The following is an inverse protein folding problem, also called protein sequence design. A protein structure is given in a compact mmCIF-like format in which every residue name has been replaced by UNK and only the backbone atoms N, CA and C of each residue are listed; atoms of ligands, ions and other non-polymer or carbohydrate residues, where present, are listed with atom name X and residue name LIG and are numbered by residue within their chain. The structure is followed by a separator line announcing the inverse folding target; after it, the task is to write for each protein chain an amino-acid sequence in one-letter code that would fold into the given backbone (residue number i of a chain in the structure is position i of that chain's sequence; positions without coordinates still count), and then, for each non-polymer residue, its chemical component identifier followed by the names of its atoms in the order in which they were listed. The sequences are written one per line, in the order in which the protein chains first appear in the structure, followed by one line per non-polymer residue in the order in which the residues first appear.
data_IF_579541366125
#
_entry.id   IF_579541366125
#
_cell.length_a   1.000
_cell.length_b   1.000
_cell.length_c   1.000
_cell.angle_alpha   90.00
_cell.angle_beta   90.00
_cell.angle_gamma   90.00
#
_symmetry.space_group_name_H-M   'P 1'
#
loop_
_entity.id
_entity.type
_entity.pdbx_description
1 polymer ?
#
# COMPACT_ATOMS: atom_id res chain seq x y z
N UNK A 1 8.21 30.91 -13.43
CA UNK A 1 6.64 31.58 -13.87
C UNK A 1 5.65 29.97 -13.92
N UNK A 2 5.20 30.03 -12.26
CA UNK A 2 3.89 28.48 -12.56
C UNK A 2 3.08 28.04 -13.39
N UNK A 3 3.45 27.16 -14.23
CA UNK A 3 2.37 26.48 -14.75
C UNK A 3 1.44 26.22 -13.70
N UNK A 4 0.09 26.32 -13.70
CA UNK A 4 -1.15 25.67 -13.08
C UNK A 4 -1.54 25.12 -14.20
N UNK A 5 -1.47 23.90 -14.58
CA UNK A 5 -2.92 23.79 -15.64
C UNK A 5 -3.14 22.12 -15.15
N UNK A 6 -4.83 21.70 -14.66
CA UNK A 6 -4.84 20.98 -14.75
C UNK A 6 -5.77 20.12 -16.50
N UNK A 7 -5.18 20.96 -17.47
CA UNK A 7 -5.67 20.13 -18.71
C UNK A 7 -4.77 19.42 -19.61
N UNK A 8 -5.32 18.03 -19.88
CA UNK A 8 -4.34 16.59 -20.23
C UNK A 8 -4.58 17.52 -22.04
N UNK A 9 -3.70 18.67 -21.99
CA UNK A 9 -3.32 18.96 -23.04
C UNK A 9 -3.02 18.16 -24.37
N UNK A 10 -3.90 17.77 -25.68
CA UNK A 10 -2.76 16.78 -26.69
C UNK A 10 -1.04 17.23 -26.77
N UNK A 11 -1.00 18.30 -26.53
CA UNK A 11 0.05 19.39 -26.61
C UNK A 11 1.47 18.92 -25.60
N UNK A 12 1.01 18.57 -24.74
CA UNK A 12 2.09 18.10 -23.74
C UNK A 12 2.26 16.66 -23.62
N UNK A 13 1.31 15.77 -24.19
CA UNK A 13 1.55 14.42 -24.36
C UNK A 13 2.60 14.28 -25.70
N UNK A 14 2.15 15.22 -26.66
CA UNK A 14 2.81 15.17 -28.26
C UNK A 14 4.90 15.99 -28.03
N UNK A 15 4.42 16.83 -27.03
CA UNK A 15 6.15 17.42 -26.46
C UNK A 15 6.94 16.28 -25.77
N UNK A 16 6.08 15.63 -24.86
CA UNK A 16 6.73 14.13 -24.10
C UNK A 16 7.20 12.90 -25.24
N UNK A 17 6.22 13.17 -25.92
CA UNK A 17 6.74 12.26 -27.02
C UNK A 17 7.58 12.21 -28.14
N UNK A 18 8.04 13.29 -28.66
CA UNK A 18 8.89 14.16 -29.49
C UNK A 18 10.25 14.59 -28.79
N UNK A 19 10.48 15.06 -27.77
CA UNK A 19 12.23 15.54 -27.08
C UNK A 19 12.04 14.62 -25.98
N UNK A 20 13.51 14.35 -25.46
CA UNK A 20 14.30 13.88 -24.63
C UNK A 20 13.71 14.76 -23.59
N UNK A 21 12.43 14.55 -22.38
CA UNK A 21 12.24 15.24 -21.25
C UNK A 21 12.05 14.19 -20.41
N UNK A 22 13.14 13.36 -19.53
CA UNK A 22 13.03 12.45 -18.49
C UNK A 22 12.57 13.57 -17.64
N UNK A 23 11.95 13.96 -16.84
CA UNK A 23 11.50 14.60 -16.21
C UNK A 23 11.64 14.07 -14.97
N UNK A 24 12.43 13.23 -14.39
CA UNK A 24 12.25 12.21 -13.41
C UNK A 24 11.70 13.42 -11.94
N UNK A 25 10.54 13.39 -12.07
CA UNK A 25 10.06 14.01 -10.45
C UNK A 25 10.82 13.70 -9.69
N UNK A 26 11.46 14.82 -8.42
CA UNK A 26 12.30 14.37 -7.60
C UNK A 26 10.99 14.10 -6.45
N UNK A 27 10.98 12.97 -6.35
CA UNK A 27 9.97 12.38 -5.39
C UNK A 27 10.58 12.06 -4.38
N UNK A 28 11.58 11.85 -3.84
CA UNK A 28 12.66 11.87 -2.69
C UNK A 28 13.16 13.05 -2.26
N UNK A 29 12.14 13.49 -0.86
CA UNK A 29 12.71 14.49 0.00
C UNK A 29 13.81 14.11 1.56
N UNK A 30 13.70 13.27 1.11
CA UNK A 30 14.84 12.93 2.34
C UNK A 30 16.05 13.79 2.35
N UNK A 31 16.18 14.40 4.06
CA UNK A 31 17.42 15.30 4.24
C UNK A 31 18.30 14.47 3.85
N UNK A 32 19.33 13.29 4.41
CA UNK A 32 20.53 12.51 3.99
C UNK A 32 20.45 12.00 3.04
N UNK A 33 21.79 12.57 2.25
CA UNK A 33 21.76 12.49 0.58
C UNK A 33 22.03 10.82 0.51
N UNK A 34 22.35 10.19 -0.66
CA UNK A 34 22.47 9.04 -0.86
C UNK A 34 23.96 9.23 -0.68
N UNK A 35 24.44 7.88 0.12
CA UNK A 35 25.85 7.59 0.86
C UNK A 35 26.45 7.28 -0.70
N UNK A 36 27.85 7.49 -0.63
CA UNK A 36 29.02 7.13 -1.54
C UNK A 36 29.48 5.73 -1.52
N UNK A 37 29.53 5.31 -0.37
CA UNK A 37 29.98 4.04 0.10
C UNK A 37 28.96 3.15 0.33
N UNK A 38 28.32 2.80 -0.19
CA UNK A 38 26.75 1.82 -0.43
C UNK A 38 27.20 0.30 0.65
N UNK A 39 26.29 0.14 1.51
CA UNK A 39 26.58 -1.21 1.87
C UNK A 39 25.30 -2.16 1.54
N UNK A 40 25.65 -3.07 1.11
CA UNK A 40 24.76 -4.03 0.71
C UNK A 40 24.38 -5.31 1.94
N UNK A 41 24.86 -5.48 2.51
CA UNK A 41 25.26 -6.43 3.49
C UNK A 41 24.31 -5.89 5.25
N UNK A 42 23.31 -6.30 5.49
CA UNK A 42 22.52 -5.33 6.41
C UNK A 42 23.17 -5.98 7.42
N UNK A 43 23.15 -5.03 8.74
CA UNK A 43 23.25 -5.55 10.02
C UNK A 43 22.01 -5.77 10.85
N UNK A 44 21.93 -6.22 11.80
CA UNK A 44 20.75 -6.75 12.69
C UNK A 44 20.34 -5.92 13.33
N UNK A 45 21.39 -5.06 13.98
CA UNK A 45 20.79 -4.19 15.17
C UNK A 45 20.46 -3.09 14.64
N UNK A 46 20.70 -2.21 13.27
CA UNK A 46 20.11 -1.50 12.39
C UNK A 46 18.46 -1.70 12.38
N UNK A 47 18.69 -3.22 11.55
CA UNK A 47 17.23 -3.63 11.79
C UNK A 47 16.40 -3.21 13.12
N UNK A 48 16.45 -3.44 13.82
CA UNK A 48 16.34 -3.51 15.16
C UNK A 48 15.90 -2.33 15.76
N UNK A 49 16.88 -1.36 15.45
CA UNK A 49 16.89 0.29 15.23
C UNK A 49 15.80 0.60 14.68
N UNK A 50 15.92 0.69 13.36
CA UNK A 50 14.87 0.81 12.27
C UNK A 50 13.17 0.33 12.92
N UNK A 51 13.02 -1.00 12.95
CA UNK A 51 11.67 -1.03 13.70
C UNK A 51 11.30 -0.78 14.67
N UNK A 52 12.34 -0.16 15.94
CA UNK A 52 11.97 0.76 17.15
C UNK A 52 11.51 2.08 16.53
N UNK A 53 12.12 2.95 15.80
CA UNK A 53 11.97 3.92 14.58
C UNK A 53 10.61 3.94 14.34
N UNK A 54 10.66 2.84 13.55
CA UNK A 54 9.34 2.66 12.80
C UNK A 54 8.10 2.75 13.78
N UNK A 55 8.33 1.82 14.73
CA UNK A 55 6.97 1.85 16.00
C UNK A 55 6.76 3.83 16.77
N UNK A 56 7.87 4.48 16.77
CA UNK A 56 7.84 5.52 17.57
C UNK A 56 7.22 6.81 16.63
N UNK A 57 7.63 6.45 15.15
CA UNK A 57 6.88 6.71 13.99
C UNK A 57 5.16 6.46 13.81
N UNK A 58 4.91 5.57 14.61
CA UNK A 58 3.24 5.27 14.63
C UNK A 58 3.46 4.54 12.66
N UNK A 59 4.22 3.69 12.59
CA UNK A 59 4.39 2.36 11.97
C UNK A 59 3.20 1.25 12.24
N UNK A 60 1.96 0.84 11.26
CA UNK A 60 1.53 -0.07 11.90
C UNK A 60 2.17 -1.26 12.04
N UNK A 61 2.85 -1.85 11.03
CA UNK A 61 3.77 -3.10 10.48
C UNK A 61 4.66 -2.85 10.01
N UNK A 62 5.40 -3.40 9.74
CA UNK A 62 7.26 -3.55 8.88
C UNK A 62 7.15 -4.42 8.04
N UNK A 63 7.45 -4.98 6.90
CA UNK A 63 7.41 -6.23 6.21
C UNK A 63 8.93 -5.92 5.50
N UNK A 64 9.74 -6.85 5.02
CA UNK A 64 10.45 -7.22 4.21
C UNK A 64 10.72 -8.04 2.84
N UNK A 65 10.87 -7.78 1.78
CA UNK A 65 10.51 -8.44 0.51
C UNK A 65 11.29 -7.92 -0.39
N UNK A 66 10.96 -8.49 -1.65
CA UNK A 66 11.49 -8.01 -3.13
C UNK A 66 10.74 -7.53 -3.94
N UNK A 67 10.46 -6.42 -4.54
CA UNK A 67 10.07 -5.85 -5.93
C UNK A 67 9.81 -6.64 -6.95
N UNK A 68 9.08 -7.47 -7.25
CA UNK A 68 8.81 -8.39 -8.52
C UNK A 68 8.56 -7.27 -9.61
N UNK A 69 8.95 -8.15 -10.97
CA UNK A 69 8.47 -6.85 -12.17
C UNK A 69 7.11 -6.49 -12.35
N UNK A 70 6.48 -7.76 -12.20
CA UNK A 70 4.79 -7.20 -12.38
C UNK A 70 4.24 -6.58 -11.28
N UNK A 71 4.82 -6.02 -10.01
CA UNK A 71 4.77 -5.30 -9.30
C UNK A 71 4.99 -3.71 -9.88
N UNK A 72 5.75 -3.49 -10.39
CA UNK A 72 6.16 -2.51 -11.09
C UNK A 72 5.20 -1.74 -12.51
N UNK A 73 4.57 -0.24 -12.23
CA UNK A 73 3.72 0.20 -12.91
C UNK A 73 4.13 1.32 -13.76
N UNK A 74 3.70 1.35 -15.05
CA UNK A 74 3.84 1.99 -15.84
C UNK A 74 5.42 2.49 -16.48
N UNK A 75 5.73 0.97 -16.43
CA UNK A 75 7.45 1.03 -16.88
C UNK A 75 8.31 1.81 -15.52
N UNK A 76 7.78 2.15 -14.66
CA UNK A 76 8.95 2.52 -13.39
C UNK A 76 10.28 2.55 -13.62
N UNK A 77 11.28 3.19 -13.82
CA UNK A 77 12.55 2.74 -13.38
C UNK A 77 13.07 2.79 -12.36
N UNK A 78 13.15 1.98 -11.53
CA UNK A 78 13.30 1.47 -9.78
C UNK A 78 14.76 0.97 -9.82
N UNK A 79 15.71 1.58 -8.94
CA UNK A 79 17.07 1.21 -8.98
C UNK A 79 17.10 0.35 -8.26
N UNK A 80 16.36 -0.39 -7.11
CA UNK A 80 16.51 -1.78 -6.34
C UNK A 80 15.60 -2.79 -6.01
N UNK A 81 15.79 -3.81 -5.95
CA UNK A 81 14.55 -4.94 -5.55
C UNK A 81 14.29 -4.83 -4.30
N UNK A 82 15.21 -5.02 -3.50
CA UNK A 82 14.97 -5.19 -2.03
C UNK A 82 13.99 -3.99 -1.46
N UNK A 83 12.80 -4.59 -0.76
CA UNK A 83 11.89 -3.48 -0.25
C UNK A 83 11.53 -3.58 1.31
N UNK A 84 11.53 -2.56 1.94
CA UNK A 84 10.86 -2.33 3.01
C UNK A 84 9.64 -1.80 3.03
N UNK A 85 8.35 -2.41 3.26
CA UNK A 85 7.27 -2.47 3.47
C UNK A 85 6.49 -1.48 4.72
N UNK A 86 5.83 -0.12 4.74
CA UNK A 86 5.44 -0.07 5.95
C UNK A 86 4.09 0.55 5.37
N UNK A 87 3.00 0.15 6.72
CA UNK A 87 2.09 0.04 6.46
C UNK A 87 1.27 0.96 7.67
N UNK A 88 0.74 1.70 7.23
CA UNK A 88 0.13 2.84 8.09
C UNK A 88 -1.67 2.98 8.01
N UNK A 89 -2.29 3.33 9.65
CA UNK A 89 -3.49 3.43 9.46
C UNK A 89 -4.17 4.79 8.79
N UNK A 90 -5.25 4.71 8.26
CA UNK A 90 -5.85 5.86 7.66
C UNK A 90 -6.87 6.66 9.03
N UNK A 91 -6.52 7.96 9.27
CA UNK A 91 -7.40 9.17 9.47
C UNK A 91 -9.26 8.77 9.26
N UNK A 92 -9.82 8.23 10.89
CA UNK A 92 -11.42 8.17 10.75
C UNK A 92 -12.07 9.19 9.89
N UNK A 93 -11.06 10.53 10.14
CA UNK A 93 -11.67 11.89 9.14
C UNK A 93 -12.40 11.62 8.11
N UNK A 94 -11.26 10.80 7.46
CA UNK A 94 -11.62 10.55 5.99
C UNK A 94 -12.31 9.56 5.58
N UNK A 95 -12.91 8.70 6.69
CA UNK A 95 -13.53 7.49 6.74
C UNK A 95 -15.49 8.50 6.83
N UNK A 96 -15.89 9.18 7.74
CA UNK A 96 -16.43 9.88 8.50
C UNK A 96 -17.12 10.86 7.09
N UNK A 97 -16.19 11.25 6.49
CA UNK A 97 -16.07 12.45 5.54
C UNK A 97 -16.69 12.16 4.29
N UNK A 98 -17.79 12.52 3.78
CA UNK A 98 -18.08 12.54 2.52
C UNK A 98 -17.00 12.44 1.46
N UNK A 99 -17.11 11.28 0.28
CA UNK A 99 -16.27 12.02 -0.68
C UNK A 99 -16.31 13.06 -1.67
N UNK A 100 -15.55 14.12 -1.53
CA UNK A 100 -15.60 15.39 -1.81
C UNK A 100 -14.23 16.19 -1.53
N UNK A 101 -13.93 17.72 -2.15
CA UNK A 101 -12.82 18.35 -1.22
C UNK A 101 -12.38 17.94 -0.07
N UNK A 102 -13.07 17.97 0.60
CA UNK A 102 -12.80 18.16 2.02
C UNK A 102 -12.07 17.01 2.56
N UNK A 103 -12.43 15.43 2.41
CA UNK A 103 -12.15 14.23 2.63
C UNK A 103 -10.71 13.94 1.57
N UNK A 104 -10.87 14.69 0.57
CA UNK A 104 -9.51 14.76 -0.40
C UNK A 104 -8.35 15.47 0.83
N UNK A 105 -8.90 16.48 1.16
CA UNK A 105 -7.62 17.19 2.26
C UNK A 105 -7.44 16.79 3.51
N UNK A 106 -8.00 15.53 3.64
CA UNK A 106 -8.10 14.58 4.73
C UNK A 106 -6.90 13.84 4.31
N UNK A 107 -7.12 13.06 2.90
CA UNK A 107 -6.24 12.44 2.28
C UNK A 107 -5.09 12.76 2.36
N UNK A 108 -4.63 13.65 1.83
CA UNK A 108 -3.98 14.50 1.13
C UNK A 108 -2.57 14.44 2.60
N UNK A 109 -3.67 15.62 3.44
CA UNK A 109 -2.69 15.50 4.68
C UNK A 109 -1.82 14.07 5.02
N UNK A 110 -3.05 13.23 5.17
CA UNK A 110 -2.20 12.02 5.38
C UNK A 110 -0.88 11.09 4.48
N UNK A 111 -1.43 12.01 3.22
CA UNK A 111 -0.09 11.50 2.04
C UNK A 111 0.99 12.06 2.83
N UNK A 112 0.78 13.66 3.43
CA UNK A 112 1.90 14.29 3.70
C UNK A 112 2.88 13.66 4.76
N UNK A 113 2.22 13.21 5.66
CA UNK A 113 2.40 12.46 7.10
C UNK A 113 3.54 11.30 6.98
N UNK A 114 2.74 10.70 5.98
CA UNK A 114 3.17 9.42 5.28
C UNK A 114 4.31 9.42 4.94
N UNK A 115 4.52 10.81 3.79
CA UNK A 115 5.94 10.59 3.26
C UNK A 115 6.43 11.23 3.94
N UNK A 116 6.35 11.90 5.04
CA UNK A 116 7.22 12.81 5.86
C UNK A 116 8.29 11.82 6.80
N UNK A 117 7.44 10.18 7.04
CA UNK A 117 7.62 9.48 8.26
C UNK A 117 8.59 8.43 7.37
N UNK A 118 8.03 8.35 5.95
CA UNK A 118 8.83 7.35 5.63
C UNK A 118 10.61 8.65 5.01
N UNK A 119 10.63 9.40 4.64
CA UNK A 119 11.92 10.08 4.28
C UNK A 119 12.79 9.89 5.80
N UNK A 120 12.30 10.07 7.29
CA UNK A 120 12.98 9.83 8.52
C UNK A 120 13.81 8.51 8.03
N UNK A 121 12.65 7.68 8.43
CA UNK A 121 12.79 6.33 8.10
C UNK A 121 14.43 5.84 7.06
N UNK A 122 14.11 6.34 5.84
CA UNK A 122 14.73 6.55 4.95
C UNK A 122 16.38 6.96 5.03
N UNK A 123 16.32 8.41 5.80
CA UNK A 123 17.09 9.12 6.01
C UNK A 123 18.03 8.16 7.54
N UNK A 124 17.45 7.22 8.08
CA UNK A 124 18.27 6.65 8.89
C UNK A 124 18.95 5.63 8.54
N UNK A 125 18.22 4.75 7.67
CA UNK A 125 18.85 4.14 6.84
C UNK A 125 20.21 4.56 6.27
N UNK A 126 19.91 5.76 5.60
CA UNK A 126 21.35 6.71 4.45
C UNK A 126 22.37 7.11 5.35
N UNK A 127 21.92 7.50 6.54
CA UNK A 127 23.18 7.72 8.07
C UNK A 127 23.97 6.72 8.55
N UNK A 128 23.02 5.13 7.86
CA UNK A 128 24.05 4.43 8.03
C UNK A 128 24.80 3.37 6.84
N UNK A 129 24.99 4.11 5.59
CA UNK A 129 25.20 3.77 4.67
C UNK A 129 24.27 2.95 4.05
N UNK A 130 22.86 2.68 4.01
CA UNK A 130 22.07 1.78 3.37
C UNK A 130 21.71 2.64 2.34
N UNK A 131 21.40 2.38 0.81
CA UNK A 131 20.78 3.61 0.46
C UNK A 131 19.52 3.43 0.10
N UNK A 132 18.76 3.97 -0.46
CA UNK A 132 17.31 3.80 -0.26
C UNK A 132 16.51 4.67 -1.60
N UNK A 133 15.61 4.41 -1.62
CA UNK A 133 14.75 5.04 -2.74
C UNK A 133 13.17 5.07 -2.35
N UNK A 134 12.71 5.98 -1.14
CA UNK A 134 11.83 5.83 -1.09
C UNK A 134 10.52 6.44 -1.70
N UNK A 135 9.55 5.79 -1.50
CA UNK A 135 8.02 5.77 -2.57
C UNK A 135 6.88 5.75 -1.97
N UNK A 136 5.80 6.72 -1.85
CA UNK A 136 5.15 6.86 -0.69
C UNK A 136 3.61 6.68 -1.64
N UNK A 137 2.58 6.80 -1.11
CA UNK A 137 1.06 6.16 -1.19
C UNK A 137 0.79 7.82 -2.64
N UNK A 138 1.61 8.50 -2.85
CA UNK A 138 1.34 10.29 -3.60
C UNK A 138 2.16 9.26 -5.57
N UNK A 139 2.95 8.25 -5.35
CA UNK A 139 3.57 7.62 -6.46
C UNK A 139 2.87 6.29 -6.50
N UNK A 140 1.25 6.56 -6.40
CA UNK A 140 0.95 4.85 -6.60
C UNK A 140 0.90 4.40 -7.91
N UNK A 141 1.26 5.62 -9.08
CA UNK A 141 1.47 4.60 -10.49
C UNK A 141 2.74 4.38 -10.88
N UNK A 142 4.01 3.72 -9.46
CA UNK A 142 4.91 3.22 -9.71
C UNK A 142 5.39 1.54 -8.85
N UNK A 143 4.25 1.74 -8.12
CA UNK A 143 4.17 0.21 -7.48
C UNK A 143 2.90 -0.01 -6.95
N UNK A 144 2.51 -1.19 -7.28
CA UNK A 144 1.49 -2.07 -6.68
C UNK A 144 1.17 -2.34 -4.90
N UNK A 145 1.17 -1.21 -4.49
CA UNK A 145 1.16 -1.30 -2.89
C UNK A 145 0.59 -2.03 -2.09
N UNK A 146 -0.48 -2.74 -2.47
CA UNK A 146 -1.01 -3.90 -2.05
C UNK A 146 -0.88 -4.99 -2.17
N UNK A 147 -0.27 -4.82 -3.18
CA UNK A 147 0.44 -6.74 -4.04
C UNK A 147 2.00 -6.60 -2.82
N UNK A 148 2.42 -5.55 -3.36
CA UNK A 148 3.73 -5.56 -2.25
C UNK A 148 3.96 -5.84 -1.25
N UNK A 149 2.91 -5.67 0.31
CA UNK A 149 2.52 -5.71 1.00
C UNK A 149 1.83 -6.92 1.40
N UNK A 150 1.40 -7.72 0.85
CA UNK A 150 1.25 -8.67 0.70
C UNK A 150 1.96 -9.59 0.78
N UNK A 151 2.97 -9.61 -0.07
CA UNK A 151 3.77 -10.36 -0.64
C UNK A 151 5.57 -10.03 0.66
N UNK A 152 5.08 -9.00 1.32
CA UNK A 152 5.51 -8.94 2.68
C UNK A 152 5.12 -9.51 3.76
N UNK A 153 3.84 -10.51 3.70
CA UNK A 153 3.14 -11.20 4.52
C UNK A 153 2.67 -10.26 5.75
N UNK A 154 2.13 -8.74 5.24
CA UNK A 154 1.50 -7.76 5.97
C UNK A 154 -0.05 -8.30 6.35
N UNK A 155 -0.74 -8.50 5.40
CA UNK A 155 -1.96 -9.02 4.87
C UNK A 155 -2.34 -9.53 3.66
N UNK A 156 -3.83 -9.77 3.64
CA UNK A 156 -4.10 -10.75 2.64
C UNK A 156 -4.79 -9.54 0.96
N UNK A 157 -5.16 -9.71 -0.06
CA UNK A 157 -5.87 -9.11 -0.68
C UNK A 157 -7.04 -9.33 -0.97
N UNK A 158 -7.61 -8.42 0.04
CA UNK A 158 -9.39 -8.44 -0.32
C UNK A 158 -10.13 -8.08 -1.80
N UNK A 159 -11.48 -8.81 -2.21
CA UNK A 159 -11.44 -8.46 -3.73
C UNK A 159 -12.08 -6.96 -3.93
N UNK A 160 -11.34 -6.28 -2.90
CA UNK A 160 -11.53 -4.70 -3.58
C UNK A 160 -10.20 -4.21 -4.03
N UNK A 161 -9.54 -5.04 -4.06
CA UNK A 161 -8.01 -4.84 -4.49
C UNK A 161 -7.14 -4.36 -3.28
N UNK A 162 -7.38 -3.93 -2.46
CA UNK A 162 -7.15 -3.59 -1.34
C UNK A 162 -6.35 -4.46 -0.51
N UNK A 163 -5.20 -4.00 0.41
CA UNK A 163 -4.89 -4.76 1.07
C UNK A 163 -6.12 -4.59 2.59
N UNK A 164 -5.71 -6.05 3.33
CA UNK A 164 -6.54 -6.11 4.43
C UNK A 164 -5.49 -6.36 5.40
N UNK A 165 -5.65 -5.92 6.61
CA UNK A 165 -4.24 -6.60 7.70
C UNK A 165 -5.12 -6.52 8.89
N UNK A 166 -4.78 -7.60 10.08
CA UNK A 166 -4.80 -7.82 11.19
C UNK A 166 -6.04 -7.13 12.22
N UNK A 167 -5.23 -5.85 11.62
CA UNK A 167 -5.03 -4.68 13.14
C UNK A 167 -6.50 -3.70 12.90
N UNK A 168 -6.34 -3.29 11.13
CA UNK A 168 -7.47 -2.53 10.55
C UNK A 168 -7.94 -2.84 9.34
N UNK A 169 -8.07 -4.00 9.15
CA UNK A 169 -8.56 -4.52 7.89
C UNK A 169 -8.01 -3.84 6.50
N UNK A 170 -9.12 -3.11 5.43
CA UNK A 170 -8.80 -2.50 4.55
C UNK A 170 -8.59 -0.58 4.89
N UNK A 171 -8.31 -0.75 6.00
CA UNK A 171 -8.18 0.75 6.98
C UNK A 171 -7.03 1.16 6.82
N UNK A 172 -6.26 1.00 5.89
CA UNK A 172 -4.74 1.43 5.53
C UNK A 172 -4.29 1.64 4.45
N UNK A 173 -2.88 2.53 4.59
CA UNK A 173 -1.95 3.08 3.86
C UNK A 173 -0.40 2.62 3.99
N UNK A 174 -0.06 1.94 2.55
CA UNK A 174 1.17 1.82 2.18
C UNK A 174 2.60 2.40 1.59
N UNK A 175 3.28 2.71 2.56
CA UNK A 175 4.48 3.14 1.85
C UNK A 175 5.62 2.18 1.32
N UNK A 176 6.96 2.41 0.49
CA UNK A 176 8.08 1.42 0.25
C UNK A 176 8.98 2.15 0.72
N UNK A 177 10.01 1.77 1.37
CA UNK A 177 11.22 1.93 0.44
C UNK A 177 11.94 0.99 0.11
N UNK A 178 12.58 1.36 -1.54
CA UNK A 178 13.42 0.54 -1.64
C UNK A 178 14.88 0.59 -1.47
N UNK A 179 15.90 -0.56 -1.55
CA UNK A 179 17.03 -0.29 -0.68
C UNK A 179 18.14 -1.39 -1.55
N UNK A 180 19.44 -0.74 -1.67
CA UNK A 180 20.52 -1.86 -1.29
C UNK A 180 20.79 -2.65 -0.33
N UNK A 181 20.48 -2.57 0.28
CA UNK A 181 20.48 -3.68 1.59
C UNK A 181 19.72 -4.65 1.23
N UNK A 182 20.34 -6.41 1.00
CA UNK A 182 19.88 -7.67 1.01
C UNK A 182 19.44 -7.78 2.78
N UNK A 183 17.82 -7.63 2.68
CA UNK A 183 16.92 -8.15 3.55
C UNK A 183 16.42 -9.24 3.74
N UNK A 184 16.35 -10.20 4.61
CA UNK A 184 16.04 -11.23 5.07
C UNK A 184 14.10 -11.15 5.17
N UNK A 185 13.23 -12.15 4.04
CA UNK A 185 12.00 -11.58 3.72
C UNK A 185 11.37 -11.85 4.99
N UNK A 186 10.20 -11.22 5.20
CA UNK A 186 9.33 -11.23 6.78
C UNK A 186 9.36 -12.63 6.44
N UNK A 187 9.03 -13.67 7.52
CA UNK A 187 9.20 -14.65 7.91
C UNK A 187 7.20 -14.51 7.79
N UNK A 188 6.89 -15.81 7.57
CA UNK A 188 4.93 -15.73 7.45
C UNK A 188 4.74 -15.66 8.69
N UNK A 189 3.92 -14.90 9.09
CA UNK A 189 3.25 -15.51 10.93
C UNK A 189 2.00 -16.08 10.57
N UNK A 190 1.29 -15.96 9.60
CA UNK A 190 0.08 -16.11 9.33
C UNK A 190 -0.28 -16.68 7.81
N UNK A 191 -0.82 -17.39 7.41
CA UNK A 191 -1.28 -17.57 6.20
C UNK A 191 -2.68 -16.86 5.65
N UNK A 192 -2.78 -15.83 5.35
CA UNK A 192 -3.24 -14.78 4.81
C UNK A 192 -4.68 -15.48 3.00
N UNK A 193 -4.26 -16.26 2.70
CA UNK A 193 -4.77 -17.07 1.30
C UNK A 193 -6.22 -17.22 1.55
N UNK A 194 -6.78 -17.61 3.09
CA UNK A 194 -8.17 -17.35 3.48
C UNK A 194 -9.17 -16.32 3.39
N UNK A 195 -8.41 -15.31 3.24
CA UNK A 195 -8.89 -13.57 2.80
C UNK A 195 -9.99 -13.69 1.92
N UNK A 196 -9.03 -14.24 0.83
CA UNK A 196 -9.58 -14.48 -0.22
C UNK A 196 -10.39 -14.87 -0.72
N UNK A 197 -10.44 -16.39 -0.14
CA UNK A 197 -11.90 -17.32 -0.26
C UNK A 197 -12.66 -16.27 -0.05
N UNK A 198 -12.84 -15.88 1.62
CA UNK A 198 -13.83 -15.13 2.32
C UNK A 198 -14.25 -13.86 1.32
N UNK A 199 -13.53 -13.33 1.09
CA UNK A 199 -14.19 -12.21 0.10
C UNK A 199 -14.80 -12.73 -1.29
N UNK A 200 -14.47 -13.96 -2.10
CA UNK A 200 -14.67 -14.15 -3.19
C UNK A 200 -16.72 -14.59 -2.85
N UNK A 201 -16.87 -14.66 -1.88
CA UNK A 201 -18.08 -14.82 -1.13
C UNK A 201 -19.25 -13.52 -0.73
N UNK A 202 -18.04 -12.56 -0.03
CA UNK A 202 -18.77 -11.21 0.50
C UNK A 202 -19.49 -10.51 0.14
N UNK A 203 -18.41 -9.96 -0.91
CA UNK A 203 -19.35 -8.45 -1.76
C UNK A 203 -19.38 -7.57 -1.30
N UNK A 204 -19.17 -7.38 -0.33
CA UNK A 204 -19.88 -6.27 0.54
C UNK A 204 -19.30 -4.78 -0.94
N UNK A 205 -18.11 -4.76 -0.52
CA UNK A 205 -16.89 -3.61 -1.26
C UNK A 205 -18.13 -3.27 -2.28
N UNK A 206 -18.22 -4.22 -3.41
CA UNK A 206 -18.61 -4.03 -4.41
C UNK A 206 -20.41 -3.13 -4.45
N UNK A 207 -21.41 -3.85 -3.26
CA UNK A 207 -22.53 -3.42 -3.11
C UNK A 207 -22.57 -2.05 -2.68
N UNK A 208 -21.45 -2.02 -1.83
CA UNK A 208 -20.65 -0.08 -1.49
C UNK A 208 -20.41 0.88 -2.39
N UNK A 209 -20.21 0.12 -3.32
CA UNK A 209 -19.34 1.58 -4.25
C UNK A 209 -20.76 2.10 -5.23
N UNK A 210 -20.66 2.76 -5.40
CA UNK A 210 -22.06 3.65 -6.15
C UNK A 210 -21.09 4.36 -7.38
N UNK A 211 -19.96 4.40 -7.36
CA UNK A 211 -19.22 4.62 -8.24
C UNK A 211 -19.16 3.67 -9.51
N UNK A 212 -19.78 2.57 -9.03
CA UNK A 212 -19.86 1.68 -10.31
C UNK A 212 -17.84 0.99 -10.85
N UNK A 213 -17.06 1.10 -10.06
CA UNK A 213 -15.78 1.21 -9.73
C UNK A 213 -15.28 0.29 -9.20
N UNK A 214 -15.73 -0.49 -8.84
CA UNK A 214 -15.78 -2.12 -8.15
C UNK A 214 -16.39 -3.07 -8.59
N UNK A 215 -16.18 -3.72 -10.53
CA UNK A 215 -17.21 -4.57 -11.15
C UNK A 215 -15.88 -5.95 -11.00
N UNK A 216 -16.68 -6.80 -11.70
CA UNK A 216 -16.11 -8.32 -12.25
C UNK A 216 -15.32 -8.33 -11.59
N UNK A 217 -14.80 -8.58 -10.37
CA UNK A 217 -13.27 -8.61 -9.25
C UNK A 217 -12.52 -7.46 -9.60
N UNK A 218 -12.92 -6.24 -10.55
CA UNK A 218 -11.68 -5.49 -10.69
C UNK A 218 -12.06 -4.29 -10.32
N UNK A 219 -11.05 -3.25 -9.65
CA UNK A 219 -10.86 -1.93 -9.62
C UNK A 219 -10.84 -1.56 -10.97
N UNK A 220 -11.93 -0.78 -11.67
CA UNK A 220 -11.99 0.63 -12.90
C UNK A 220 -11.09 1.41 -12.32
N UNK A 221 -9.71 2.10 -13.04
CA UNK A 221 -9.60 3.53 -11.45
C UNK A 221 -10.25 4.51 -11.92
N UNK A 222 -10.86 4.74 -13.59
CA UNK A 222 -11.26 5.95 -13.74
C UNK A 222 -12.60 6.14 -13.42
N UNK A 223 -13.53 5.21 -12.73
CA UNK A 223 -14.47 5.71 -12.11
C UNK A 223 -14.22 5.51 -10.15
N UNK A 224 -12.45 5.43 -10.26
CA UNK A 224 -12.80 5.42 -8.11
C UNK A 224 -12.43 6.41 -8.13
N UNK A 225 -13.16 7.03 -6.93
CA UNK A 225 -12.91 8.22 -6.18
C UNK A 225 -12.04 8.49 -5.39
N UNK A 226 -11.78 7.07 -5.07
CA UNK A 226 -11.18 7.23 -3.68
C UNK A 226 -9.34 8.03 -3.60
N UNK A 227 -8.45 8.44 -4.74
CA UNK A 227 -7.58 9.12 -4.93
C UNK A 227 -7.76 10.57 -4.63
N UNK A 228 -8.74 10.49 -5.61
CA UNK A 228 -9.11 12.04 -6.19
C UNK A 228 -10.20 13.07 -5.47
N UNK A 229 -10.85 12.20 -4.45
CA UNK A 229 -12.42 12.94 -3.88
C UNK A 229 -12.47 12.20 -2.36
N UNK A 230 -11.47 11.77 -1.88
CA UNK A 230 -11.55 10.39 -0.36
C UNK A 230 -11.84 9.78 -0.46
N UNK A 231 -12.67 8.91 -1.32
CA UNK A 231 -14.21 8.04 -1.19
C UNK A 231 -13.36 7.07 -0.42
N UNK A 232 -14.31 6.61 0.33
CA UNK A 232 -14.25 5.51 1.29
C UNK A 232 -15.18 4.51 1.93
N UNK A 233 -15.95 4.28 0.97
CA UNK A 233 -17.10 3.54 0.91
C UNK A 233 -16.63 2.49 1.04
N UNK A 234 -15.97 1.15 0.18
CA UNK A 234 -15.71 0.32 0.39
C UNK A 234 -14.94 -0.11 1.05
N UNK A 235 -14.63 0.55 2.11
CA UNK A 235 -13.53 0.59 3.21
C UNK A 235 -14.74 0.56 4.53
N UNK A 236 -15.38 1.44 4.58
CA UNK A 236 -16.68 1.27 5.63
C UNK A 236 -17.33 0.24 5.47
N UNK A 237 -17.50 -0.37 4.26
CA UNK A 237 -18.90 -1.72 4.19
C UNK A 237 -17.83 -3.08 4.57
N UNK A 238 -16.63 -3.03 4.67
CA UNK A 238 -15.56 -4.02 4.99
C UNK A 238 -15.87 -4.56 6.17
N UNK A 239 -16.54 -6.07 6.44
CA UNK A 239 -16.82 -6.50 7.89
C UNK A 239 -15.57 -6.55 8.33
N UNK A 240 -14.33 -6.86 7.68
CA UNK A 240 -13.13 -6.91 8.34
C UNK A 240 -12.71 -5.39 9.14
N UNK A 241 -12.97 -4.14 8.83
CA UNK A 241 -13.14 -3.27 8.71
C UNK A 241 -14.41 -2.79 10.27
N UNK A 242 -15.39 -3.44 9.92
CA UNK A 242 -16.61 -3.36 11.04
C UNK A 242 -16.88 -4.31 11.94
N UNK A 243 -16.49 -5.06 11.88
CA UNK A 243 -16.55 -6.48 12.90
C UNK A 243 -14.99 -7.26 13.68
N UNK A 244 -13.87 -6.63 12.91
CA UNK A 244 -12.86 -6.92 13.31
C UNK A 244 -12.20 -8.51 12.65
N UNK A 245 -10.76 -8.66 12.50
CA UNK A 245 -10.50 -9.72 11.62
C UNK A 245 -10.76 -10.79 12.40
N UNK A 246 -10.64 -11.01 13.84
CA UNK A 246 -10.80 -12.46 14.18
C UNK A 246 -11.74 -13.17 14.69
N UNK A 247 -12.74 -12.01 14.26
CA UNK A 247 -14.10 -12.18 14.39
C UNK A 247 -14.34 -12.86 12.86
N UNK A 248 -14.29 -12.18 11.77
CA UNK A 248 -14.35 -12.50 10.61
C UNK A 248 -13.74 -14.15 10.37
N UNK A 249 -12.43 -14.28 10.65
CA UNK A 249 -11.69 -15.50 10.55
C UNK A 249 -12.43 -16.36 11.28
N UNK A 250 -12.86 -16.56 12.89
CA UNK A 250 -13.60 -17.48 13.22
C UNK A 250 -14.83 -17.84 12.76
N UNK A 251 -15.13 -17.12 12.27
CA UNK A 251 -16.94 -17.56 11.54
C UNK A 251 -16.17 -18.00 10.12
N UNK A 252 -15.29 -17.24 9.18
CA UNK A 252 -15.05 -18.51 8.00
C UNK A 252 -14.69 -19.89 8.45
N UNK A 253 -13.19 -19.88 8.99
CA UNK A 253 -12.95 -21.37 9.49
C UNK A 253 -14.73 -22.19 10.22
N UNK A 254 -15.11 -21.85 10.92
CA UNK A 254 -16.63 -22.66 11.11
C UNK A 254 -17.27 -22.79 10.63
N UNK A 255 -17.66 -21.98 9.67
CA UNK A 255 -18.48 -22.22 8.21
C UNK A 255 -17.53 -23.40 7.23
N UNK A 256 -16.30 -23.63 6.87
CA UNK A 256 -15.51 -24.51 6.26
C UNK A 256 -15.83 -25.57 6.59
N UNK A 257 -15.43 -25.81 8.16
CA UNK A 257 -15.47 -27.04 8.95
C UNK A 257 -17.11 -27.98 8.41
N UNK A 258 -18.41 -26.98 8.40
CA UNK A 258 -19.33 -27.32 8.27
C UNK A 258 -19.72 -27.75 7.43
N UNK A 259 -18.88 -26.88 5.62
CA UNK A 259 -19.27 -27.94 4.65
C UNK A 259 -18.24 -28.88 4.20
N UNK A 260 -16.86 -29.28 4.72
CA UNK A 260 -16.11 -30.49 4.92
C UNK A 260 -16.58 -31.78 5.28
N UNK A 261 -17.58 -31.31 6.62
CA UNK A 261 -18.24 -32.51 7.12
C UNK A 261 -19.35 -32.61 6.61
N UNK A 262 -20.48 -32.13 5.79
CA UNK A 262 -21.46 -32.20 5.10
C UNK A 262 -21.06 -32.74 3.56
N UNK A 263 -20.10 -32.30 3.08
CA UNK A 263 -19.51 -33.50 2.11
C UNK A 263 -18.65 -35.01 2.11
N UNK A 264 -18.02 -34.58 3.41
CA UNK A 264 -17.99 -36.34 4.31
C UNK A 264 -19.05 -37.44 4.26
N UNK A 265 -20.41 -36.46 4.46
CA UNK A 265 -21.54 -37.56 4.76
C UNK A 265 -22.36 -37.83 3.46
N UNK A 266 -21.91 -37.18 2.09
CA UNK A 266 -22.84 -37.33 0.85
C UNK A 266 -21.40 -38.15 0.24
N UNK A 267 -20.33 -38.29 0.44
CA UNK A 267 -19.78 -39.64 -0.10
C UNK A 267 -19.61 -40.97 0.31
#
# INVERSE_FOLDING_TARGET
MEIKSKENGKELKEIIKNQEFSIKVNYDKSTVKRPKNIVYNYNPDIIKRFKELSKELNVVSVGFTKLSPDLILNDAELEYDNAIVLVFEMFDEILETEPGILAKSYNDYLYEQIANKTYKLSDFLRENNVDTEPIHPEYDEFIDFSKIAAKANLGGIGRSGLLITPEYGPKVKISVILTSAKLEKTDPEEDFSWIKEYCKRCGKCMDACTYDALKNDKLHPKKCKGCNEGCSYCINDCPFHKKGYMNIKRKFFKYQEKIQERNKNNN
#
